data_IF_896722211411
#
_entry.id   IF_896722211411
#
_cell.length_a   1.000
_cell.length_b   1.000
_cell.length_c   1.000
_cell.angle_alpha   90.00
_cell.angle_beta   90.00
_cell.angle_gamma   90.00
#
_symmetry.space_group_name_H-M   'P 1'
#
loop_
_entity.id
_entity.type
_entity.pdbx_description
1 polymer ?
#
# COMPACT_ATOMS: atom_id res chain seq x y z
N UNK A 1 3.12 4.39 7.08
CA UNK A 1 4.76 5.09 6.66
C UNK A 1 5.49 3.73 5.97
N UNK A 2 5.80 2.90 6.75
CA UNK A 2 6.70 1.78 6.40
C UNK A 2 5.74 1.13 5.15
N UNK A 3 5.46 0.38 5.20
CA UNK A 3 4.13 -0.38 4.38
C UNK A 3 4.00 0.97 2.93
N UNK A 4 3.77 1.82 3.07
CA UNK A 4 3.49 3.19 2.06
C UNK A 4 4.84 3.11 1.05
N UNK A 5 5.78 3.32 2.36
CA UNK A 5 6.84 3.14 1.47
C UNK A 5 7.81 2.01 0.61
N UNK A 6 7.34 0.57 0.82
CA UNK A 6 7.98 -0.19 0.22
C UNK A 6 6.83 -0.89 -0.90
N UNK A 7 4.94 0.03 -0.54
CA UNK A 7 4.61 0.05 -2.13
C UNK A 7 4.69 0.91 -3.07
N UNK A 8 5.07 2.11 -2.72
CA UNK A 8 4.81 2.94 -3.14
C UNK A 8 6.25 4.39 -3.44
N UNK A 9 7.04 4.23 -2.79
CA UNK A 9 8.36 5.15 -2.76
C UNK A 9 9.38 4.56 -3.37
N UNK A 10 9.91 2.92 -2.88
CA UNK A 10 11.10 2.34 -3.75
C UNK A 10 10.51 2.20 -5.30
N UNK A 11 11.26 2.34 -5.97
CA UNK A 11 11.41 2.17 -7.19
C UNK A 11 10.78 1.05 -7.88
N UNK A 12 10.93 0.01 -7.54
CA UNK A 12 10.83 -1.57 -7.19
C UNK A 12 10.08 -2.05 -6.07
N UNK A 13 8.54 -1.72 -6.43
CA UNK A 13 7.80 -2.02 -4.79
C UNK A 13 8.28 -3.67 -3.97
N UNK A 14 8.41 -3.44 -2.72
CA UNK A 14 9.32 -4.73 -2.16
C UNK A 14 8.17 -4.99 -1.62
N UNK A 15 6.95 -4.36 -1.53
CA UNK A 15 5.46 -5.24 -1.15
C UNK A 15 4.64 -4.53 -2.19
N UNK A 16 3.14 -5.91 -2.55
CA UNK A 16 2.18 -5.53 -3.45
C UNK A 16 1.08 -4.66 -2.50
N UNK A 17 0.57 -3.93 -3.21
CA UNK A 17 -1.12 -3.15 -2.43
C UNK A 17 -2.17 -4.40 -2.68
N UNK A 18 -2.45 -4.86 -1.88
CA UNK A 18 -3.15 -6.63 -1.36
C UNK A 18 -4.93 -5.96 -1.93
N UNK A 19 -4.82 -4.59 -1.76
CA UNK A 19 -6.36 -3.87 -2.43
C UNK A 19 -6.67 -3.22 -3.49
N UNK A 20 -5.37 -3.40 -4.36
CA UNK A 20 -5.89 -3.07 -5.67
C UNK A 20 -5.42 -4.69 -6.59
N UNK A 21 -5.90 -5.40 -5.71
CA UNK A 21 -6.15 -6.75 -6.76
C UNK A 21 -7.24 -6.78 -7.04
N UNK A 22 -7.91 -7.62 -8.57
CA UNK A 22 -9.36 -7.68 -8.77
C UNK A 22 -10.02 -8.71 -7.69
N UNK A 23 -11.18 -8.45 -7.51
CA UNK A 23 -12.00 -8.52 -6.96
C UNK A 23 -12.65 -9.98 -7.90
N UNK A 24 -12.84 -10.95 -7.11
CA UNK A 24 -13.46 -12.18 -7.55
C UNK A 24 -14.89 -12.25 -7.79
N UNK A 25 -15.61 -12.59 -8.66
CA UNK A 25 -16.89 -12.10 -8.71
C UNK A 25 -17.62 -13.35 -7.69
N UNK A 26 -17.15 -14.34 -7.26
CA UNK A 26 -17.54 -14.85 -5.94
C UNK A 26 -17.33 -14.35 -5.03
N UNK A 27 -16.81 -13.19 -4.49
CA UNK A 27 -16.39 -13.03 -3.33
C UNK A 27 -17.39 -12.39 -2.23
N UNK A 28 -17.75 -13.18 -1.06
CA UNK A 28 -18.98 -12.40 -0.47
C UNK A 28 -18.93 -11.07 0.02
N UNK A 29 -20.49 -10.50 0.15
CA UNK A 29 -20.36 -8.55 0.25
C UNK A 29 -19.63 -8.81 1.10
N UNK A 30 -19.89 -8.99 2.42
CA UNK A 30 -19.27 -8.49 3.67
C UNK A 30 -17.68 -8.54 3.60
N UNK A 31 -17.17 -9.27 3.11
CA UNK A 31 -15.62 -9.14 2.72
C UNK A 31 -15.26 -8.26 1.78
N UNK A 32 -15.84 -7.63 1.23
CA UNK A 32 -15.86 -6.78 0.29
C UNK A 32 -16.21 -5.44 0.50
N UNK A 33 -17.19 -5.50 1.33
CA UNK A 33 -17.79 -4.32 1.97
C UNK A 33 -17.79 -4.83 3.73
N UNK A 34 -17.87 -3.52 4.59
CA UNK A 34 -18.09 -3.40 5.90
C UNK A 34 -18.54 -2.18 6.40
N UNK A 35 -20.07 -2.54 7.06
CA UNK A 35 -20.47 -1.15 7.46
C UNK A 35 -20.25 -0.91 8.72
N UNK A 36 -19.58 0.64 8.71
CA UNK A 36 -19.09 1.11 9.72
C UNK A 36 -19.74 2.57 10.19
N UNK A 37 -20.60 2.47 11.53
CA UNK A 37 -21.81 3.72 11.07
C UNK A 37 -22.71 3.96 10.30
N UNK A 38 -22.63 5.01 9.64
CA UNK A 38 -23.65 5.71 8.80
C UNK A 38 -22.61 5.43 7.30
N UNK A 39 -22.03 4.60 7.06
CA UNK A 39 -20.87 4.53 5.55
C UNK A 39 -20.75 3.41 5.53
N UNK A 40 -20.26 2.81 4.35
CA UNK A 40 -20.09 1.60 3.68
C UNK A 40 -18.35 1.77 3.23
N UNK A 41 -17.61 1.11 3.99
CA UNK A 41 -15.99 0.63 3.64
C UNK A 41 -15.82 -0.25 2.92
N UNK A 42 -15.14 0.35 1.75
CA UNK A 42 -14.48 -1.12 0.99
C UNK A 42 -13.32 -1.54 1.74
N UNK A 43 -13.23 -2.72 1.82
CA UNK A 43 -12.30 -3.38 3.08
C UNK A 43 -11.63 -4.73 2.20
N UNK A 44 -12.23 -5.19 0.80
CA UNK A 44 -10.92 -5.88 0.16
C UNK A 44 -9.71 -5.87 -0.10
N UNK A 45 -9.44 -6.92 0.19
CA UNK A 45 -8.21 -7.57 -0.09
C UNK A 45 -7.82 -9.07 -0.46
N UNK A 46 -6.36 -8.97 -1.51
CA UNK A 46 -5.94 -10.68 -1.64
C UNK A 46 -5.92 -11.38 -0.86
N UNK A 47 -6.31 -12.65 -0.12
CA UNK A 47 -6.01 -13.38 1.08
C UNK A 47 -4.96 -14.68 0.53
N UNK A 48 -5.20 -14.78 -0.73
CA UNK A 48 -3.97 -16.04 -1.03
C UNK A 48 -2.91 -15.39 -1.53
N UNK A 49 -1.81 -15.07 -0.67
CA UNK A 49 -0.45 -14.46 -0.75
C UNK A 49 0.65 -15.51 -1.52
N UNK A 50 0.19 -16.63 -1.51
CA UNK A 50 0.87 -17.86 -2.09
C UNK A 50 0.96 -17.59 -3.45
N UNK A 51 -0.07 -16.91 -4.12
CA UNK A 51 -0.10 -17.01 -5.40
C UNK A 51 -0.38 -15.97 -6.36
N UNK A 52 0.24 -14.69 -5.14
CA UNK A 52 0.72 -13.40 -5.70
C UNK A 52 1.85 -13.51 -6.53
N UNK A 53 1.90 -12.61 -7.34
CA UNK A 53 3.21 -12.32 -7.87
C UNK A 53 4.04 -11.78 -7.15
N UNK A 54 5.79 -12.18 -7.51
CA UNK A 54 6.68 -11.70 -6.68
C UNK A 54 7.41 -10.80 -6.62
N UNK A 55 7.91 -10.14 -5.75
CA UNK A 55 8.09 -8.84 -6.05
C UNK A 55 9.89 -9.36 -6.96
N UNK A 56 9.95 -8.00 -7.63
CA UNK A 56 11.12 -8.25 -8.54
C UNK A 56 12.27 -7.00 -8.03
N UNK A 57 12.21 -6.54 -6.72
CA UNK A 57 13.01 -5.68 -6.04
C UNK A 57 14.62 -6.57 -5.47
N UNK A 58 15.58 -6.15 -5.80
CA UNK A 58 16.70 -6.73 -5.60
C UNK A 58 17.43 -6.37 -4.60
N UNK A 59 17.17 -5.14 -4.15
CA UNK A 59 17.61 -4.03 -3.42
C UNK A 59 18.20 -5.21 -1.68
N UNK A 60 19.15 -4.36 -0.59
CA UNK A 60 19.29 -5.01 0.02
C UNK A 60 18.40 -4.38 1.06
N UNK A 61 18.65 -5.64 2.58
CA UNK A 61 17.59 -4.67 3.46
C UNK A 61 18.17 -3.61 4.18
N UNK A 62 19.62 -3.09 4.39
CA UNK A 62 19.99 -1.96 4.64
C UNK A 62 20.54 -0.54 3.73
N UNK A 63 19.70 -1.39 2.24
CA UNK A 63 19.68 -0.18 1.46
C UNK A 63 18.41 0.34 1.39
N UNK A 64 17.44 -0.35 1.75
CA UNK A 64 15.97 -0.42 1.72
C UNK A 64 15.80 0.40 3.30
N UNK A 65 16.01 0.27 4.45
CA UNK A 65 16.34 0.98 5.55
C UNK A 65 16.79 2.63 5.55
N UNK A 66 18.10 2.50 5.06
CA UNK A 66 18.54 4.05 4.12
C UNK A 66 18.12 4.79 3.70
N UNK A 67 17.23 4.15 2.77
CA UNK A 67 16.23 4.63 1.88
C UNK A 67 15.08 5.41 2.27
N UNK A 68 14.83 4.14 3.23
CA UNK A 68 12.91 4.87 4.22
C UNK A 68 13.50 6.32 5.20
N UNK A 69 14.75 5.57 5.60
CA UNK A 69 14.98 7.46 6.44
C UNK A 69 15.01 8.84 5.91
N UNK A 70 16.14 8.25 4.88
CA UNK A 70 16.16 9.61 3.77
C UNK A 70 14.92 10.04 2.89
N UNK A 71 13.87 9.07 2.75
CA UNK A 71 12.36 9.42 2.30
C UNK A 71 11.82 10.38 3.51
N UNK A 72 11.73 9.30 4.63
CA UNK A 72 10.69 10.11 5.78
C UNK A 72 11.63 11.62 6.26
N UNK A 73 12.50 11.80 6.04
CA UNK A 73 13.38 13.13 6.63
C UNK A 73 12.99 14.27 5.42
N UNK A 74 13.56 14.09 4.71
CA UNK A 74 13.84 15.24 3.66
C UNK A 74 12.94 15.01 2.25
N UNK A 75 12.45 14.01 2.31
CA UNK A 75 11.45 14.12 0.82
C UNK A 75 9.85 14.11 0.68
N UNK A 76 9.69 12.97 2.13
CA UNK A 76 7.86 13.64 2.52
C UNK A 76 7.86 14.69 3.39
N UNK A 77 6.72 15.73 2.70
CA UNK A 77 6.30 16.93 3.04
C UNK A 77 5.27 16.59 3.59
N UNK A 78 5.97 16.85 5.49
CA UNK A 78 4.77 15.90 6.11
C UNK A 78 3.51 17.01 6.54
N UNK A 79 3.86 18.39 6.30
CA UNK A 79 2.68 19.25 6.43
C UNK A 79 1.62 19.72 4.94
N UNK A 80 2.33 19.11 4.24
CA UNK A 80 1.30 19.07 3.07
C UNK A 80 0.37 18.12 2.06
N UNK A 81 1.54 16.65 2.61
CA UNK A 81 1.13 15.37 1.67
C UNK A 81 0.36 14.37 3.43
N UNK A 82 -0.15 13.78 2.49
CA UNK A 82 -0.93 12.72 3.79
C UNK A 82 -0.87 11.48 2.76
N UNK A 83 -0.21 10.19 3.59
CA UNK A 83 0.27 8.97 3.55
C UNK A 83 -1.03 8.10 3.11
N UNK A 84 -1.75 7.60 2.01
CA UNK A 84 -2.55 6.79 1.70
C UNK A 84 -2.31 6.04 1.00
N UNK A 85 -2.63 4.76 1.54
CA UNK A 85 -2.06 3.46 0.92
C UNK A 85 -2.70 2.58 -0.27
N UNK A 86 -4.22 3.69 -0.66
CA UNK A 86 -5.29 3.01 -1.15
C UNK A 86 -5.37 3.75 -2.70
N UNK A 87 -4.67 4.76 -2.99
CA UNK A 87 -4.69 5.66 -4.11
C UNK A 87 -3.65 4.81 -4.89
N UNK A 88 -3.70 5.52 -6.50
CA UNK A 88 -2.49 5.59 -7.29
C UNK A 88 -1.76 6.80 -7.03
N UNK A 89 -0.29 6.56 -6.98
CA UNK A 89 0.90 7.35 -6.02
C UNK A 89 0.53 7.66 -4.57
N UNK A 90 0.26 7.54 -4.07
CA UNK A 90 0.35 7.05 -2.55
C UNK A 90 -0.11 8.33 -1.68
N UNK A 91 0.04 9.41 -2.16
CA UNK A 91 -0.03 10.76 -1.67
C UNK A 91 -1.32 11.76 -1.82
N UNK A 92 -1.71 12.25 -1.02
CA UNK A 92 -2.53 13.16 -1.57
C UNK A 92 -1.64 14.50 -0.79
N UNK A 93 -2.70 15.51 -0.92
CA UNK A 93 -2.09 16.77 -1.25
C UNK A 93 -2.97 17.49 -0.17
N UNK A 94 -3.00 18.06 0.95
CA UNK A 94 -4.12 18.62 1.92
C UNK A 94 -4.49 20.03 1.45
#
# INVERSE_FOLDING_TARGET
>A
MIIHFRIKVVNHPVLINLQNTTIPEDAPPDQIFHQGGERRHHVWYAKDIINLPKTMNQMHVGQILHSFFEYGSHRFQWGREVIFLRTQGGIFNK
#
